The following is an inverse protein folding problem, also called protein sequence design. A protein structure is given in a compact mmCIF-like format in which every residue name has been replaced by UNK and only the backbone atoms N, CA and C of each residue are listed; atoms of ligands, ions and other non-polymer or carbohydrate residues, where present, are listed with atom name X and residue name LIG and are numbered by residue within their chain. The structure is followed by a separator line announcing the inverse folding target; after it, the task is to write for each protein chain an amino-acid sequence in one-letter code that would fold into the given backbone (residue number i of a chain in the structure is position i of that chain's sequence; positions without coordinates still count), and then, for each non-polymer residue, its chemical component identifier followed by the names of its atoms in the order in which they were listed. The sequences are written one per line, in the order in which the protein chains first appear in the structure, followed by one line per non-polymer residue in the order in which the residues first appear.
data_IF_889330992902
#
_entry.id   IF_889330992902
#
_cell.length_a   1.000
_cell.length_b   1.000
_cell.length_c   1.000
_cell.angle_alpha   90.00
_cell.angle_beta   90.00
_cell.angle_gamma   90.00
#
_symmetry.space_group_name_H-M   'P 1'
#
loop_
_entity.id
_entity.type
_entity.pdbx_description
1 polymer ?
#
# COMPACT_ATOMS: atom_id res chain seq x y z
N UNK A 1 -11.76 15.70 24.03
CA UNK A 1 -12.49 14.31 24.10
C UNK A 1 -11.90 12.65 23.45
N UNK A 2 -10.94 13.14 22.93
CA UNK A 2 -10.02 11.95 22.34
C UNK A 2 -8.92 11.51 23.25
N UNK A 3 -8.40 12.24 24.08
CA UNK A 3 -7.51 12.13 25.13
C UNK A 3 -8.18 11.25 26.54
N UNK A 4 -9.30 11.92 26.43
CA UNK A 4 -10.13 10.72 28.01
C UNK A 4 -10.43 9.47 27.40
N UNK A 5 -10.71 8.90 26.22
CA UNK A 5 -10.66 8.01 25.55
C UNK A 5 -9.49 7.23 25.64
N UNK A 6 -8.04 7.48 25.02
CA UNK A 6 -7.43 7.16 25.30
C UNK A 6 -6.82 6.53 26.52
N UNK A 7 -7.61 7.77 27.64
CA UNK A 7 -6.96 7.42 29.03
C UNK A 7 -7.35 6.07 29.43
N UNK A 8 -8.71 5.93 29.03
CA UNK A 8 -10.00 5.10 29.24
C UNK A 8 -9.64 3.57 28.47
N UNK A 9 -8.86 3.69 27.55
CA UNK A 9 -8.44 2.19 26.85
C UNK A 9 -7.15 1.85 27.35
N UNK A 10 -6.21 3.04 27.64
CA UNK A 10 -4.97 2.38 28.26
C UNK A 10 -5.56 1.55 29.90
N UNK A 11 -6.50 2.14 30.60
CA UNK A 11 -6.95 1.39 32.05
C UNK A 11 -6.89 0.64 31.87
N UNK A 12 -7.90 0.03 30.76
CA UNK A 12 -9.22 -1.22 30.49
C UNK A 12 -7.64 -2.12 30.24
N UNK A 13 -6.25 -1.85 28.91
CA UNK A 13 -5.92 -2.56 28.72
C UNK A 13 -4.72 -3.27 29.75
N UNK A 14 -4.23 -2.08 30.69
CA UNK A 14 -3.84 -2.38 31.91
C UNK A 14 -4.17 -3.14 32.70
N UNK A 15 -5.67 -3.11 33.40
CA UNK A 15 -6.47 -3.97 33.98
C UNK A 15 -6.19 -5.74 33.34
N UNK A 16 -6.64 -5.86 31.91
CA UNK A 16 -6.53 -6.68 31.34
C UNK A 16 -5.27 -7.69 31.39
N UNK A 17 -4.41 -6.95 31.02
CA UNK A 17 -2.47 -7.22 31.52
C UNK A 17 -2.33 -8.11 32.58
N UNK A 18 -2.94 -7.24 33.95
CA UNK A 18 -2.71 -7.67 35.62
C UNK A 18 -3.42 -8.62 35.77
N UNK A 19 -4.85 -8.77 35.18
CA UNK A 19 -5.60 -9.94 35.39
C UNK A 19 -5.06 -11.07 34.59
N UNK A 20 -4.33 -11.09 34.04
CA UNK A 20 -3.71 -12.44 32.76
C UNK A 20 -4.82 -12.83 31.69
N UNK A 21 -5.79 -11.64 31.14
CA UNK A 21 -6.64 -12.21 30.68
C UNK A 21 -6.42 -11.98 29.00
N UNK A 22 -5.28 -11.44 28.56
CA UNK A 22 -4.13 -11.08 27.85
C UNK A 22 -3.31 -12.05 27.33
N UNK A 23 -3.04 -13.14 26.27
CA UNK A 23 -2.16 -13.82 25.75
C UNK A 23 -0.73 -13.30 25.28
N UNK A 24 0.23 -12.93 25.26
CA UNK A 24 1.24 -12.44 24.65
C UNK A 24 1.32 -14.11 23.72
N UNK A 25 0.88 -13.62 22.47
CA UNK A 25 1.13 -15.03 21.35
C UNK A 25 2.29 -14.21 20.49
N UNK A 26 3.82 -14.74 20.70
CA UNK A 26 4.41 -14.51 20.12
C UNK A 26 4.47 -14.59 19.12
N UNK A 27 4.06 -14.43 17.59
CA UNK A 27 3.77 -14.90 16.52
C UNK A 27 5.48 -14.58 15.69
N UNK A 28 5.59 -15.65 15.19
CA UNK A 28 6.57 -15.08 14.20
C UNK A 28 6.37 -15.43 13.21
N UNK A 29 5.73 -14.49 12.33
CA UNK A 29 5.72 -13.83 10.86
C UNK A 29 7.43 -13.77 9.97
N UNK A 30 6.94 -14.71 8.99
CA UNK A 30 8.26 -14.12 8.25
C UNK A 30 7.09 -13.49 6.83
N UNK A 31 7.95 -12.51 6.70
CA UNK A 31 7.16 -11.09 5.94
C UNK A 31 7.54 -11.51 4.40
N UNK A 32 6.32 -11.89 3.83
CA UNK A 32 6.33 -12.75 2.49
C UNK A 32 7.33 -11.73 1.45
N UNK A 33 6.93 -10.11 1.58
CA UNK A 33 8.18 -9.32 0.89
C UNK A 33 9.45 -9.58 0.94
N UNK A 34 10.08 -10.13 2.08
CA UNK A 34 11.15 -10.39 2.51
C UNK A 34 11.93 -11.62 2.27
N UNK A 35 11.24 -12.46 2.10
CA UNK A 35 11.21 -13.65 1.60
C UNK A 35 11.48 -13.37 0.08
N UNK A 36 10.26 -13.46 -0.66
CA UNK A 36 10.23 -13.15 -2.01
C UNK A 36 11.73 -12.32 -2.32
N UNK A 37 11.92 -11.10 -1.67
CA UNK A 37 13.29 -10.25 -2.09
C UNK A 37 14.30 -11.15 -2.06
N UNK A 38 14.38 -12.04 -0.84
CA UNK A 38 15.55 -12.96 -0.64
C UNK A 38 15.91 -13.81 -1.61
N UNK A 39 14.78 -14.19 -2.09
CA UNK A 39 14.41 -15.43 -3.19
C UNK A 39 15.10 -14.95 -4.45
N UNK A 40 14.81 -13.38 -5.05
CA UNK A 40 15.07 -13.06 -5.93
C UNK A 40 17.12 -12.99 -5.71
N UNK A 41 17.20 -12.20 -4.30
CA UNK A 41 18.56 -11.80 -4.30
C UNK A 41 19.51 -12.70 -4.63
N UNK A 42 18.80 -13.40 -3.99
CA UNK A 42 19.55 -15.14 -4.11
C UNK A 42 19.77 -15.80 -5.50
N UNK A 43 18.62 -15.90 -6.07
CA UNK A 43 18.76 -16.10 -7.41
C UNK A 43 19.72 -15.32 -8.30
N UNK A 44 19.43 -14.24 -8.29
CA UNK A 44 20.26 -13.15 -9.04
C UNK A 44 21.91 -13.11 -8.89
N UNK A 45 22.35 -13.36 -7.75
CA UNK A 45 23.51 -13.88 -7.14
C UNK A 45 24.05 -15.26 -7.48
N UNK A 46 23.09 -16.58 -7.88
CA UNK A 46 23.45 -17.29 -8.73
C UNK A 46 23.85 -17.27 -9.36
N UNK A 47 23.28 -16.31 -10.89
CA UNK A 47 22.65 -16.11 -12.11
C UNK A 47 24.28 -15.26 -11.82
N UNK A 48 24.80 -14.08 -11.28
CA UNK A 48 25.78 -13.37 -11.39
C UNK A 48 27.37 -14.69 -11.15
N UNK A 49 27.25 -15.48 -10.31
CA UNK A 49 28.34 -16.35 -10.13
C UNK A 49 28.37 -17.28 -11.20
N UNK A 50 27.54 -17.79 -12.32
CA UNK A 50 27.35 -18.68 -13.12
C UNK A 50 28.11 -17.84 -14.91
N UNK A 51 27.69 -16.64 -14.64
CA UNK A 51 27.95 -15.63 -15.58
C UNK A 51 29.20 -15.01 -15.55
N UNK A 52 30.15 -15.12 -14.43
CA UNK A 52 30.93 -14.79 -14.17
C UNK A 52 31.95 -15.74 -14.46
N UNK A 53 32.02 -16.79 -14.42
CA UNK A 53 32.57 -18.25 -14.81
C UNK A 53 32.10 -18.63 -16.00
N UNK A 54 31.05 -18.47 -16.55
CA UNK A 54 30.99 -18.67 -18.29
C UNK A 54 31.84 -17.24 -18.93
N UNK A 55 31.98 -16.12 -18.27
CA UNK A 55 32.93 -15.39 -19.19
C UNK A 55 34.17 -15.34 -18.91
N UNK A 56 34.66 -16.04 -17.32
CA UNK A 56 35.85 -16.33 -16.89
C UNK A 56 36.49 -17.49 -18.29
N UNK A 57 35.66 -18.50 -18.50
CA UNK A 57 36.35 -19.34 -19.41
C UNK A 57 36.05 -19.07 -21.09
N UNK A 58 35.18 -18.83 -21.30
CA UNK A 58 34.57 -18.01 -22.69
C UNK A 58 35.50 -16.72 -23.60
N UNK A 59 35.67 -15.64 -22.44
CA UNK A 59 36.13 -14.24 -23.03
C UNK A 59 37.19 -14.05 -22.24
N UNK A 60 38.46 -14.71 -21.75
CA UNK A 60 39.88 -14.27 -21.23
C UNK A 60 40.02 -13.60 -20.61
N UNK A 61 38.49 -13.26 -19.78
CA UNK A 61 38.46 -12.13 -18.56
C UNK A 61 39.68 -12.00 -17.40
N UNK A 62 40.67 -10.97 -16.94
CA UNK A 62 41.27 -11.31 -15.96
C UNK A 62 40.83 -11.66 -14.76
N UNK A 63 41.73 -12.11 -13.93
CA UNK A 63 41.28 -13.45 -12.85
C UNK A 63 40.70 -12.26 -11.47
N UNK A 64 41.23 -11.09 -11.78
CA UNK A 64 40.58 -9.84 -10.59
C UNK A 64 39.48 -9.72 -11.03
N UNK A 65 39.01 -9.25 -11.94
CA UNK A 65 37.66 -9.47 -13.08
C UNK A 65 36.74 -10.37 -12.41
N UNK A 66 37.02 -11.50 -12.39
CA UNK A 66 36.74 -12.79 -11.98
C UNK A 66 35.98 -13.00 -10.61
N UNK A 67 36.99 -12.63 -9.78
CA UNK A 67 36.94 -12.52 -8.61
C UNK A 67 36.60 -11.45 -8.06
N UNK A 68 36.33 -10.39 -8.50
CA UNK A 68 35.13 -8.95 -8.71
C UNK A 68 33.46 -9.87 -8.33
N UNK A 69 33.62 -9.96 -9.91
CA UNK A 69 32.15 -10.97 -9.83
C UNK A 69 31.48 -11.98 -9.00
N UNK A 70 32.61 -12.49 -8.66
CA UNK A 70 32.12 -13.92 -7.72
C UNK A 70 32.18 -12.83 -6.35
N UNK A 71 32.68 -12.40 -5.84
CA UNK A 71 32.75 -11.62 -4.65
C UNK A 71 31.17 -10.57 -4.57
N UNK A 72 30.80 -9.74 -5.49
CA UNK A 72 29.76 -8.99 -5.20
C UNK A 72 28.78 -9.91 -5.50
N UNK A 73 28.66 -10.98 -6.55
CA UNK A 73 27.28 -11.95 -6.60
C UNK A 73 27.27 -13.13 -5.08
N UNK A 74 28.53 -13.56 -4.48
CA UNK A 74 28.70 -13.77 -3.57
C UNK A 74 27.88 -13.06 -1.93
N UNK A 75 28.21 -11.78 -2.14
CA UNK A 75 27.15 -10.87 -1.35
C UNK A 75 25.79 -10.85 -1.49
N UNK A 76 25.49 -11.01 -2.65
CA UNK A 76 23.86 -10.85 -2.93
C UNK A 76 23.33 -12.00 -2.48
N UNK A 77 24.24 -13.38 -2.50
CA UNK A 77 23.83 -14.80 -1.78
C UNK A 77 23.27 -14.55 -0.45
N UNK A 78 24.28 -14.37 0.37
CA UNK A 78 24.66 -14.08 1.88
C UNK A 78 23.34 -13.13 1.90
N UNK A 79 23.33 -12.09 1.78
CA UNK A 79 22.00 -11.07 1.79
C UNK A 79 20.78 -11.66 1.60
N UNK A 80 20.40 -12.35 0.43
CA UNK A 80 19.01 -12.83 -0.13
C UNK A 80 19.35 -14.22 1.12
N UNK A 81 19.80 -14.64 1.43
CA UNK A 81 19.83 -15.82 2.84
C UNK A 81 19.34 -15.33 4.02
N UNK A 82 20.11 -13.97 4.43
CA UNK A 82 19.54 -13.38 5.30
C UNK A 82 18.38 -13.46 5.46
N UNK A 83 17.71 -12.19 4.53
CA UNK A 83 17.04 -11.36 4.74
C UNK A 83 15.35 -12.91 4.70
N UNK A 84 15.68 -13.80 3.76
CA UNK A 84 15.32 -15.01 3.86
C UNK A 84 14.78 -15.72 5.06
N UNK A 85 15.80 -15.60 6.13
CA UNK A 85 16.13 -16.31 7.60
C UNK A 85 15.83 -15.32 8.43
N UNK A 86 15.04 -13.58 7.98
CA UNK A 86 14.95 -13.14 8.86
C UNK A 86 13.36 -12.75 9.35
N UNK A 87 13.35 -13.28 10.71
CA UNK A 87 11.95 -13.21 11.19
C UNK A 87 11.63 -12.02 11.96
N UNK A 88 10.21 -11.41 11.60
CA UNK A 88 10.04 -10.50 12.25
C UNK A 88 8.99 -10.81 13.82
N UNK A 89 9.68 -10.51 14.59
CA UNK A 89 9.04 -10.82 15.88
C UNK A 89 7.46 -9.62 15.93
N UNK A 90 6.49 -10.32 16.10
CA UNK A 90 5.49 -9.34 16.49
C UNK A 90 4.93 -9.80 17.64
N UNK A 91 4.99 -9.21 18.80
CA UNK A 91 4.16 -9.23 19.94
C UNK A 91 2.31 -8.96 19.89
N UNK A 92 1.19 -9.83 19.53
CA UNK A 92 0.06 -9.89 19.63
C UNK A 92 -0.67 -9.75 20.96
N UNK A 93 -1.58 -8.90 21.26
CA UNK A 93 -2.09 -9.64 22.76
C UNK A 93 -3.56 -9.70 22.13
N UNK A 94 -3.57 -11.10 22.58
CA UNK A 94 -4.90 -11.89 22.52
C UNK A 94 -5.87 -11.97 23.61
N UNK A 95 -7.10 -10.88 23.32
CA UNK A 95 -8.11 -11.66 24.87
C UNK A 95 -8.48 -12.96 24.72
N UNK A 96 -7.98 -14.04 25.58
CA UNK A 96 -8.87 -15.16 25.59
C UNK A 96 -9.84 -15.48 26.93
N UNK A 97 -10.74 -15.73 26.00
CA UNK A 97 -12.63 -16.05 26.38
C UNK A 97 -12.15 -17.19 27.55
N UNK A 98 -11.29 -18.19 26.93
CA UNK A 98 -11.57 -19.27 27.75
C UNK A 98 -10.98 -19.15 29.63
N UNK A 99 -9.59 -17.79 29.53
CA UNK A 99 -9.33 -17.36 30.65
C UNK A 99 -10.58 -16.73 31.27
N UNK A 100 -10.88 -16.14 30.86
CA UNK A 100 -12.29 -15.09 31.44
C UNK A 100 -13.27 -16.32 31.99
N UNK A 101 -14.07 -16.84 31.41
CA UNK A 101 -14.66 -18.14 32.07
C UNK A 101 -13.99 -18.90 32.82
N UNK A 102 -12.62 -19.32 32.92
CA UNK A 102 -12.20 -19.96 34.54
C UNK A 102 -11.92 -18.90 35.26
N UNK A 103 -11.70 -17.59 35.01
CA UNK A 103 -11.73 -16.61 36.36
C UNK A 103 -12.67 -16.66 36.86
N UNK A 104 -14.12 -16.31 36.04
CA UNK A 104 -15.21 -16.23 36.06
C UNK A 104 -15.98 -17.15 37.10
N UNK A 105 -15.48 -18.91 36.80
CA UNK A 105 -15.83 -19.51 37.47
C UNK A 105 -14.87 -19.61 38.84
N UNK A 106 -13.68 -19.42 38.65
CA UNK A 106 -13.05 -19.21 39.95
C UNK A 106 -13.41 -18.41 40.81
N UNK A 107 -14.07 -17.40 40.50
CA UNK A 107 -14.77 -16.29 41.31
C UNK A 107 -16.06 -17.01 41.94
N UNK A 108 -16.88 -17.69 40.61
CA UNK A 108 -18.28 -17.82 41.42
C UNK A 108 -18.11 -19.23 42.41
N UNK A 109 -16.79 -19.65 42.42
CA UNK A 109 -16.68 -20.68 43.26
C UNK A 109 -16.63 -20.08 44.80
N UNK A 110 -15.99 -19.00 44.84
CA UNK A 110 -15.91 -17.99 45.98
C UNK A 110 -16.99 -17.18 46.06
N UNK A 111 -17.78 -17.10 45.09
CA UNK A 111 -19.02 -16.51 45.38
C UNK A 111 -19.87 -17.67 46.30
N UNK A 112 -19.12 -18.81 46.21
CA UNK A 112 -19.99 -19.74 47.63
C UNK A 112 -20.10 -19.07 48.59
N UNK A 113 -20.86 -17.68 48.76
CA UNK A 113 -21.39 -17.00 49.84
C UNK A 113 -21.73 -18.65 51.12
N UNK A 114 -21.53 -18.67 52.21
CA UNK A 114 -21.60 -19.54 53.48
C UNK A 114 -22.72 -18.03 53.40
N UNK A 115 -23.76 -18.16 53.31
CA UNK A 115 -24.41 -16.87 53.83
C UNK A 115 -24.60 -16.67 55.20
N UNK A 116 -24.01 -15.62 55.74
CA UNK A 116 -24.37 -15.12 57.13
C UNK A 116 -26.05 -15.28 57.82
N UNK A 117 -26.25 -16.15 58.69
CA UNK A 117 -27.78 -16.50 58.79
C UNK A 117 -28.25 -14.69 59.67
N UNK A 118 -27.90 -13.43 58.71
CA UNK A 118 -28.70 -12.41 59.38
C UNK A 118 -29.37 -11.69 57.79
N UNK A 119 -30.78 -12.13 57.93
CA UNK A 119 -31.75 -11.48 57.01
C UNK A 119 -31.86 -10.15 56.97
N UNK A 120 -30.80 -9.59 56.15
CA UNK A 120 -31.00 -8.20 55.35
C UNK A 120 -32.37 -7.80 55.14
N UNK A 121 -33.40 -6.51 55.39
CA UNK A 121 -34.49 -6.89 55.43
C UNK A 121 -35.19 -6.60 54.03
N UNK A 122 -36.24 -7.70 53.37
CA UNK A 122 -36.15 -7.80 52.01
C UNK A 122 -36.78 -6.80 51.43
N UNK A 123 -37.35 -5.79 52.22
CA UNK A 123 -37.29 -4.02 51.65
C UNK A 123 -35.93 -3.36 51.45
N UNK A 124 -34.89 -3.78 51.63
CA UNK A 124 -33.65 -3.11 51.24
C UNK A 124 -32.80 -3.77 49.83
N UNK A 125 -33.27 -4.59 50.22
CA UNK A 125 -33.25 -5.72 48.91
C UNK A 125 -33.97 -5.36 47.42
N UNK A 126 -35.07 -4.96 47.83
CA UNK A 126 -35.88 -4.08 47.12
C UNK A 126 -36.02 -3.15 46.09
N UNK A 127 -35.10 -2.09 47.25
CA UNK A 127 -35.06 -0.71 46.75
C UNK A 127 -33.73 -0.59 45.57
N UNK A 128 -32.26 -1.26 46.72
CA UNK A 128 -31.18 -1.58 45.77
C UNK A 128 -31.32 -2.43 44.42
N UNK A 129 -32.18 -3.20 44.36
CA UNK A 129 -32.37 -3.38 42.37
C UNK A 129 -32.72 -2.28 41.79
N UNK A 130 -34.10 -2.03 42.51
CA UNK A 130 -34.79 -0.24 41.92
C UNK A 130 -34.16 0.03 41.51
N UNK A 131 -32.65 1.00 42.36
CA UNK A 131 -31.53 1.85 42.34
C UNK A 131 -31.10 1.52 40.84
N UNK A 132 -30.38 -0.04 40.84
CA UNK A 132 -29.80 -0.89 40.10
C UNK A 132 -30.85 -0.63 38.69
N UNK A 133 -31.81 -1.10 38.63
CA UNK A 133 -32.40 -1.01 37.37
C UNK A 133 -32.70 0.39 36.34
N UNK A 134 -33.34 1.51 37.50
CA UNK A 134 -32.94 2.58 37.26
C UNK A 134 -31.41 3.15 36.43
N UNK A 135 -30.76 3.06 37.23
CA UNK A 135 -29.31 3.66 36.56
C UNK A 135 -28.76 2.80 35.48
N UNK A 136 -29.42 1.63 35.32
CA UNK A 136 -29.23 0.89 34.01
C UNK A 136 -30.12 1.80 32.70
N UNK A 137 -31.58 1.73 32.94
CA UNK A 137 -32.54 2.78 32.21
C UNK A 137 -31.87 3.72 32.19
N UNK A 138 -31.31 4.72 32.74
CA UNK A 138 -30.65 6.44 32.64
C UNK A 138 -29.47 5.55 31.67
N UNK A 139 -28.56 4.74 31.79
CA UNK A 139 -27.15 4.66 30.86
C UNK A 139 -27.65 4.26 29.46
N UNK A 140 -29.02 3.34 29.39
CA UNK A 140 -29.65 2.92 27.79
C UNK A 140 -29.76 4.36 27.42
N UNK A 141 -30.38 5.19 28.36
CA UNK A 141 -31.07 6.53 27.09
C UNK A 141 -29.75 7.54 27.04
N UNK A 142 -28.78 7.59 27.82
CA UNK A 142 -27.83 8.22 27.47
C UNK A 142 -26.92 7.52 26.47
N UNK A 143 -26.91 6.38 26.14
CA UNK A 143 -26.04 5.14 24.89
C UNK A 143 -26.93 5.90 23.81
N UNK A 144 -28.32 5.96 23.76
CA UNK A 144 -29.31 5.66 22.51
C UNK A 144 -28.98 7.17 21.73
N UNK A 145 -28.76 7.80 22.96
CA UNK A 145 -28.82 10.01 22.10
C UNK A 145 -27.45 9.51 21.81
N UNK A 146 -26.83 8.88 22.33
CA UNK A 146 -25.49 9.00 21.69
C UNK A 146 -25.33 8.38 20.53
N UNK A 147 -25.96 7.12 20.13
CA UNK A 147 -26.07 6.62 18.88
C UNK A 147 -26.72 7.30 17.65
N UNK A 148 -28.03 7.90 18.48
CA UNK A 148 -28.61 9.05 17.28
C UNK A 148 -27.83 10.33 17.11
N UNK A 149 -26.88 10.98 17.74
CA UNK A 149 -26.22 12.10 17.40
C UNK A 149 -25.23 11.44 16.22
N UNK A 150 -24.62 10.44 16.69
CA UNK A 150 -23.69 9.28 15.81
C UNK A 150 -24.24 9.52 14.44
N UNK A 151 -25.26 8.48 14.51
CA UNK A 151 -26.10 8.68 13.06
C UNK A 151 -26.21 9.84 12.20
N UNK A 152 -26.75 11.26 12.88
CA UNK A 152 -26.78 12.20 12.29
C UNK A 152 -25.59 13.02 11.44
N UNK A 153 -24.16 12.37 12.42
CA UNK A 153 -22.91 12.74 12.05
C UNK A 153 -22.87 12.34 10.59
N UNK A 154 -22.90 10.83 10.96
CA UNK A 154 -22.57 9.48 9.47
C UNK A 154 -23.65 10.27 8.33
N UNK A 155 -24.76 10.49 8.50
CA UNK A 155 -25.70 11.05 7.26
C UNK A 155 -24.89 12.58 6.77
N UNK A 156 -25.01 13.43 7.77
CA UNK A 156 -24.17 14.47 7.11
C UNK A 156 -22.88 13.79 6.32
N UNK A 157 -22.06 13.23 6.69
CA UNK A 157 -20.87 13.41 6.64
C UNK A 157 -20.92 12.29 4.72
N UNK A 158 -22.09 11.82 4.82
CA UNK A 158 -22.14 10.74 4.02
C UNK A 158 -23.09 11.90 2.10
N UNK A 159 -23.93 12.82 2.94
CA UNK A 159 -24.48 14.06 2.28
C UNK A 159 -22.78 15.10 1.65
N UNK A 160 -22.25 15.10 2.19
CA UNK A 160 -21.43 15.59 2.04
C UNK A 160 -20.30 15.39 1.06
N UNK A 161 -20.11 13.73 1.30
CA UNK A 161 -19.39 13.36 0.14
C UNK A 161 -19.80 12.76 -1.11
N UNK A 162 -20.96 12.86 -1.32
CA UNK A 162 -21.86 12.50 -3.01
C UNK A 162 -21.37 13.61 -3.83
N UNK A 163 -21.82 15.37 -3.46
CA UNK A 163 -21.08 16.29 -4.25
C UNK A 163 -19.38 16.33 -4.83
N UNK A 164 -18.53 15.67 -3.79
CA UNK A 164 -17.38 15.45 -3.90
C UNK A 164 -16.95 14.64 -4.80
N UNK A 165 -17.87 13.86 -5.00
CA UNK A 165 -17.56 12.02 -5.86
C UNK A 165 -17.92 12.77 -7.03
N UNK A 166 -19.26 13.29 -6.79
CA UNK A 166 -19.54 13.91 -8.37
C UNK A 166 -18.74 15.15 -8.72
N UNK A 167 -17.75 15.78 -8.38
CA UNK A 167 -16.98 17.02 -8.67
C UNK A 167 -15.84 15.71 -8.90
N UNK A 168 -15.52 15.10 -8.63
CA UNK A 168 -14.36 14.44 -8.87
C UNK A 168 -14.34 13.88 -10.37
N UNK A 169 -15.99 13.05 -10.29
CA UNK A 169 -16.18 12.81 -11.83
C UNK A 169 -16.06 13.54 -13.03
N UNK A 170 -16.65 15.10 -12.66
CA UNK A 170 -16.34 15.88 -13.61
C UNK A 170 -14.89 16.08 -13.76
N UNK A 171 -13.94 16.01 -12.54
CA UNK A 171 -12.62 16.58 -13.10
C UNK A 171 -11.99 15.91 -13.89
N UNK A 172 -12.44 14.43 -13.84
CA UNK A 172 -11.79 13.19 -14.39
C UNK A 172 -11.92 13.39 -15.86
N UNK A 173 -13.27 13.35 -16.67
CA UNK A 173 -13.69 13.50 -17.62
C UNK A 173 -13.19 15.03 -18.58
N UNK A 174 -12.98 15.79 -17.48
CA UNK A 174 -12.22 17.16 -18.22
C UNK A 174 -11.06 16.74 -18.26
N UNK A 175 -10.22 16.67 -17.60
CA UNK A 175 -8.54 15.60 -17.66
C UNK A 175 -8.79 15.24 -19.11
N UNK A 176 -9.45 13.76 -18.94
CA UNK A 176 -9.74 12.79 -19.97
C UNK A 176 -9.83 13.65 -21.44
N UNK A 177 -10.92 14.86 -21.61
CA UNK A 177 -11.57 15.76 -22.87
C UNK A 177 -9.90 16.42 -23.26
N UNK A 178 -9.30 16.93 -22.65
CA UNK A 178 -7.65 17.40 -22.60
C UNK A 178 -6.53 17.07 -22.83
N UNK A 179 -6.63 15.54 -22.44
CA UNK A 179 -5.57 14.56 -22.92
C UNK A 179 -6.13 14.08 -24.26
N UNK A 180 -6.79 13.76 -24.62
CA UNK A 180 -7.85 13.62 -25.77
C UNK A 180 -7.17 15.04 -27.02
N UNK A 181 -7.13 16.33 -26.64
CA UNK A 181 -7.10 17.40 -27.59
C UNK A 181 -5.45 17.48 -27.24
N UNK A 182 -4.89 17.42 -26.25
CA UNK A 182 -3.56 17.50 -26.92
C UNK A 182 -3.06 16.23 -27.93
N UNK A 183 -3.34 15.05 -27.47
CA UNK A 183 -2.94 14.15 -28.49
C UNK A 183 -3.59 14.26 -29.81
N UNK A 184 -4.95 14.60 -30.06
CA UNK A 184 -5.24 15.31 -31.37
C UNK A 184 -4.02 16.25 -31.72
N UNK A 185 -3.81 17.59 -31.27
CA UNK A 185 -3.15 18.65 -31.55
C UNK A 185 -1.59 18.36 -31.59
N UNK A 186 -1.62 17.13 -31.22
CA UNK A 186 0.30 16.64 -31.49
C UNK A 186 0.17 15.67 -32.83
N UNK A 187 -0.98 15.24 -33.31
CA UNK A 187 -1.09 14.53 -34.43
C UNK A 187 -1.15 15.47 -35.37
N UNK A 188 -1.72 16.28 -35.50
CA UNK A 188 -2.22 17.05 -36.58
C UNK A 188 -0.77 18.00 -37.21
N UNK A 189 0.35 18.56 -35.73
CA UNK A 189 1.31 19.56 -35.71
C UNK A 189 2.29 18.15 -36.31
N UNK A 190 2.61 16.95 -36.25
CA UNK A 190 3.11 16.20 -36.59
C UNK A 190 3.05 15.85 -38.00
N UNK A 191 1.61 15.97 -38.33
CA UNK A 191 1.64 15.57 -40.01
C UNK A 191 1.71 16.78 -40.54
N UNK A 192 1.73 17.65 -40.00
CA UNK A 192 1.80 19.01 -41.15
C UNK A 192 3.50 19.12 -41.01
N UNK A 193 4.20 18.75 -40.18
CA UNK A 193 5.97 18.74 -40.13
C UNK A 193 5.91 17.60 -40.92
N UNK A 194 5.50 16.41 -41.13
CA UNK A 194 5.85 15.38 -42.23
C UNK A 194 5.35 16.30 -43.57
N UNK A 195 4.18 16.71 -43.92
CA UNK A 195 3.73 17.13 -45.28
C UNK A 195 4.42 18.16 -45.58
N UNK A 196 5.26 19.22 -44.99
CA UNK A 196 6.13 20.33 -44.61
C UNK A 196 7.60 19.33 -45.32
N UNK A 197 8.33 18.32 -44.73
CA UNK A 197 9.24 18.03 -44.79
C UNK A 197 8.98 17.45 -46.15
N UNK A 198 8.29 16.48 -46.76
CA UNK A 198 7.47 15.80 -47.90
C UNK A 198 7.71 17.20 -49.05
N UNK A 199 7.27 18.06 -48.97
CA UNK A 199 7.09 19.51 -50.10
C UNK A 199 8.64 19.57 -50.20
N UNK A 200 9.59 20.31 -49.01
CA UNK A 200 11.09 20.68 -49.17
C UNK A 200 11.43 19.07 -49.96
N UNK A 201 11.42 18.27 -50.13
CA UNK A 201 11.97 17.24 -50.56
C UNK A 201 11.89 17.75 -51.96
N UNK A 202 10.31 17.15 -52.13
CA UNK A 202 10.15 17.44 -53.90
C UNK A 202 10.49 18.79 -54.67
N UNK A 203 10.39 19.72 -53.54
CA UNK A 203 11.27 21.22 -54.35
C UNK A 203 12.48 20.87 -54.79
N UNK A 204 13.42 20.05 -53.35
CA UNK A 204 14.59 20.02 -54.08
C UNK A 204 14.97 18.90 -54.99
N UNK A 205 14.38 18.37 -55.12
CA UNK A 205 14.37 17.17 -56.55
C UNK A 205 14.55 17.89 -57.71
N UNK A 206 12.85 18.49 -58.02
CA UNK A 206 12.74 19.57 -58.49
C UNK A 206 13.54 20.46 -58.87
N UNK A 207 14.31 21.50 -58.20
CA UNK A 207 14.73 22.11 -58.17
C UNK A 207 16.52 21.36 -59.20
N UNK A 208 17.31 19.90 -58.31
CA UNK A 208 17.85 19.39 -59.05
C UNK A 208 18.06 19.17 -60.18
N UNK A 209 16.40 18.44 -60.63
CA UNK A 209 16.60 18.64 -62.03
C UNK A 209 16.47 19.22 -62.70
N UNK A 210 15.79 20.62 -62.84
CA UNK A 210 15.91 21.91 -63.55
C UNK A 210 17.62 22.05 -63.93
N UNK A 211 18.47 22.06 -62.67
CA UNK A 211 19.67 22.30 -62.26
C UNK A 211 20.46 21.13 -63.62
N UNK A 212 20.52 19.96 -63.44
CA UNK A 212 20.57 18.89 -64.56
C UNK A 212 20.50 19.35 -65.58
N UNK A 213 19.06 19.71 -66.08
CA UNK A 213 18.42 20.12 -67.55
C UNK A 213 19.07 21.31 -68.00
N UNK A 214 19.11 22.23 -67.36
CA UNK A 214 20.22 23.37 -67.39
C UNK A 214 21.97 23.08 -67.63
N UNK A 215 22.08 22.11 -67.21
CA UNK A 215 23.77 22.01 -67.72
C UNK A 215 23.80 21.10 -68.44
N UNK A 216 22.71 20.33 -69.42
CA UNK A 216 22.85 19.21 -70.11
C UNK A 216 23.10 20.50 -71.48
N UNK A 217 21.75 21.45 -71.05
CA UNK A 217 21.54 22.27 -72.14
C UNK A 217 22.69 23.39 -72.55
N UNK A 218 23.75 24.21 -71.66
CA UNK A 218 24.81 24.37 -72.01
C UNK A 218 25.92 23.53 -72.22
N UNK A 219 25.77 22.56 -72.16
CA UNK A 219 26.84 21.40 -72.49
C UNK A 219 26.84 21.46 -73.92
N UNK A 220 25.51 20.92 -74.26
CA UNK A 220 25.52 20.53 -75.80
C UNK A 220 25.28 22.23 -76.69
N UNK A 221 24.95 23.26 -76.34
CA UNK A 221 25.86 24.43 -77.02
C UNK A 221 26.84 24.64 -77.26
N UNK A 222 27.61 24.30 -76.08
CA UNK A 222 28.81 24.65 -76.23
C UNK A 222 29.47 23.85 -77.37
N UNK A 223 29.14 22.44 -77.43
CA UNK A 223 29.39 21.33 -78.50
C UNK A 223 29.36 21.86 -79.76
N UNK A 224 27.66 22.80 -80.22
CA UNK A 224 27.26 23.11 -81.22
C UNK A 224 28.28 24.39 -81.97
N UNK A 225 29.32 25.20 -81.30
CA UNK A 225 29.97 26.44 -81.14
C UNK A 225 31.26 25.75 -81.56
N UNK A 226 31.51 24.75 -80.81
CA UNK A 226 32.61 24.11 -81.24
C UNK A 226 32.73 22.80 -82.83
#
# INVERSE_FOLDING_TARGET
MKQKAEEWFDKIDTILKEDGFSEEIKTTHSNPLHQLLGLILSGLGFCGVLGSFALFLFSKLSLTMFLSGVFLSGGLIILGLWLFSHKKESVNFRYSSEKEKNFVLKISGQWNLTFPEYSIPLMEKIENLRQFFSKQIQNFDLKTAQVESIEKEIRFLTEELDPIRSNLKLEAEKISNLESKRNSWLNDRRSATIQDYHKQVAEFQTQSKYFSEGLKKFSLNILLIA
#
